data_IF_764274696293
#
_entry.id   IF_764274696293
#
_cell.length_a   1.000
_cell.length_b   1.000
_cell.length_c   1.000
_cell.angle_alpha   90.00
_cell.angle_beta   90.00
_cell.angle_gamma   90.00
#
_symmetry.space_group_name_H-M   'P 1'
#
loop_
_entity.id
_entity.type
_entity.pdbx_description
1 polymer ?
#
# COMPACT_ATOMS: atom_id res chain seq x y z
N UNK A 1 30.82 -12.36 20.30
CA UNK A 1 29.53 -13.32 19.99
C UNK A 1 29.67 -12.30 18.85
N UNK A 2 29.90 -12.61 17.96
CA UNK A 2 29.86 -12.47 16.76
C UNK A 2 28.57 -12.91 16.27
N UNK A 3 27.25 -11.84 15.25
CA UNK A 3 26.91 -12.25 14.07
C UNK A 3 26.50 -11.38 13.23
N UNK A 4 26.94 -10.68 12.50
CA UNK A 4 27.25 -10.70 11.04
C UNK A 4 25.88 -10.35 10.48
N UNK A 5 26.20 -10.20 9.12
CA UNK A 5 25.17 -9.99 7.84
C UNK A 5 24.18 -9.28 7.63
N UNK A 6 23.51 -8.23 6.82
CA UNK A 6 24.46 -8.62 5.59
C UNK A 6 23.40 -7.87 4.57
N UNK A 7 23.54 -6.61 3.68
CA UNK A 7 23.11 -6.32 2.57
C UNK A 7 21.57 -6.18 1.60
N UNK A 8 21.28 -5.31 1.64
CA UNK A 8 20.44 -5.11 0.31
C UNK A 8 19.18 -5.15 -0.55
N UNK A 9 18.72 -4.35 -0.71
CA UNK A 9 17.34 -4.37 -1.87
C UNK A 9 16.04 -4.27 -1.12
N UNK A 10 15.20 -2.99 -1.40
CA UNK A 10 15.03 -2.49 -2.55
C UNK A 10 14.64 -1.13 -2.23
N UNK A 11 15.28 0.10 -2.11
CA UNK A 11 14.61 1.70 -2.45
C UNK A 11 14.45 1.52 -4.14
N UNK A 12 13.25 0.82 -4.58
CA UNK A 12 13.21 0.84 -5.44
C UNK A 12 11.55 1.92 -6.05
N UNK A 13 12.01 3.00 -6.22
CA UNK A 13 10.94 4.01 -7.26
C UNK A 13 9.79 3.52 -7.46
N UNK A 14 9.21 4.35 -6.22
CA UNK A 14 7.85 4.78 -6.57
C UNK A 14 8.16 5.97 -6.23
N UNK A 15 8.17 7.17 -7.33
CA UNK A 15 8.71 8.11 -7.51
C UNK A 15 7.43 9.24 -6.43
N UNK A 16 8.00 10.23 -6.16
CA UNK A 16 7.25 11.64 -5.55
C UNK A 16 6.05 12.03 -4.99
N UNK A 17 5.21 10.65 -4.34
CA UNK A 17 4.02 10.79 -3.65
C UNK A 17 4.70 11.18 -1.62
N UNK A 18 5.29 12.08 -1.24
CA UNK A 18 4.96 12.18 -0.31
C UNK A 18 3.76 12.34 0.71
N UNK A 19 3.53 10.84 0.73
CA UNK A 19 2.15 10.68 1.63
C UNK A 19 2.18 11.52 3.05
N UNK A 20 1.52 12.92 2.89
CA UNK A 20 1.04 13.65 4.19
C UNK A 20 -0.04 12.76 5.23
N UNK A 21 0.50 12.17 5.59
CA UNK A 21 -0.90 11.35 6.57
C UNK A 21 -0.22 11.93 7.98
N UNK A 22 -1.64 12.27 8.78
CA UNK A 22 -1.84 12.54 9.50
C UNK A 22 -2.03 11.74 10.78
N UNK A 23 -1.95 11.96 11.69
CA UNK A 23 -1.53 11.16 13.65
C UNK A 23 -2.16 9.86 13.29
N UNK A 24 -3.50 10.15 12.89
CA UNK A 24 -4.91 9.30 13.14
C UNK A 24 -4.95 8.40 11.99
N UNK A 25 -4.26 9.05 10.54
CA UNK A 25 -4.35 7.96 9.54
C UNK A 25 -3.18 6.97 9.60
N UNK A 26 -2.16 7.46 10.18
CA UNK A 26 -0.49 7.05 9.67
C UNK A 26 -0.65 5.77 11.01
N UNK A 27 -1.65 6.07 12.34
CA UNK A 27 -2.00 4.51 13.39
C UNK A 27 -2.65 3.80 12.68
N UNK A 28 -3.86 4.68 11.94
CA UNK A 28 -4.62 3.41 11.33
C UNK A 28 -4.36 2.36 10.10
N UNK A 29 -3.25 3.27 9.78
CA UNK A 29 -2.81 2.39 8.15
C UNK A 29 -1.66 1.69 8.21
N UNK A 30 -1.63 1.91 9.48
CA UNK A 30 -0.03 0.99 10.72
C UNK A 30 -0.67 -0.30 10.53
N UNK A 31 -2.05 -0.11 11.58
CA UNK A 31 -2.78 -1.48 11.89
C UNK A 31 -2.92 -2.13 11.08
N UNK A 32 -3.45 -1.85 9.89
CA UNK A 32 -3.89 -2.36 8.27
C UNK A 32 -2.41 -3.14 7.70
N UNK A 33 -1.80 -2.24 7.91
CA UNK A 33 -0.04 -2.78 7.31
C UNK A 33 0.23 -3.94 8.07
N UNK A 34 0.33 -3.51 9.61
CA UNK A 34 0.23 -4.69 10.49
C UNK A 34 -0.68 -6.33 10.06
N UNK A 35 -1.76 -6.34 10.19
CA UNK A 35 -2.36 -7.15 9.63
C UNK A 35 -1.95 -7.96 8.46
N UNK A 36 -1.72 -6.51 7.19
CA UNK A 36 -1.45 -7.65 6.23
C UNK A 36 0.13 -7.89 6.01
N UNK A 37 1.06 -7.87 6.94
CA UNK A 37 2.29 -8.45 7.09
C UNK A 37 1.95 -9.88 6.88
N UNK A 38 3.08 -10.22 6.03
CA UNK A 38 3.32 -11.81 5.90
C UNK A 38 4.38 -12.21 6.46
N UNK A 39 5.24 -11.33 7.20
CA UNK A 39 6.73 -11.88 7.69
C UNK A 39 7.42 -11.11 8.26
N UNK A 40 7.81 -10.87 9.33
CA UNK A 40 8.92 -9.89 9.35
C UNK A 40 9.92 -9.32 8.49
N UNK A 41 9.80 -9.95 7.51
CA UNK A 41 10.35 -9.74 5.80
C UNK A 41 10.30 -8.18 5.89
N UNK A 42 8.93 -7.92 6.44
CA UNK A 42 8.56 -6.62 5.62
C UNK A 42 7.67 -6.36 3.90
N UNK A 43 7.34 -7.84 3.81
CA UNK A 43 6.61 -8.03 2.76
C UNK A 43 5.03 -8.02 3.19
N UNK A 44 4.16 -7.15 2.16
CA UNK A 44 2.79 -7.75 2.58
C UNK A 44 2.61 -8.84 1.19
N UNK A 45 1.53 -9.81 2.10
CA UNK A 45 0.87 -10.74 1.80
C UNK A 45 -0.18 -10.33 0.58
N UNK A 46 -0.47 -10.93 -0.18
CA UNK A 46 -1.03 -10.21 -1.55
C UNK A 46 -2.61 -11.10 -0.66
N UNK A 47 -2.96 -11.74 -0.52
CA UNK A 47 -3.91 -12.57 -0.44
C UNK A 47 -4.69 -11.78 0.84
N UNK A 48 -4.15 -11.25 2.05
CA UNK A 48 -4.50 -10.61 3.22
C UNK A 48 -4.64 -9.11 2.49
N UNK A 49 -3.69 -8.42 1.56
CA UNK A 49 -4.46 -7.27 0.44
C UNK A 49 -5.50 -7.34 0.37
N UNK A 50 -5.84 -8.41 -0.38
CA UNK A 50 -6.99 -8.58 -1.32
C UNK A 50 -8.37 -8.71 -0.18
N UNK A 51 -8.15 -8.92 1.04
CA UNK A 51 -9.12 -9.02 1.79
C UNK A 51 -9.63 -7.98 2.60
N UNK A 52 -8.24 -7.19 2.74
CA UNK A 52 -8.31 -5.46 3.11
C UNK A 52 -9.07 -4.60 2.09
N UNK A 53 -9.21 -5.02 1.01
CA UNK A 53 -9.23 -4.02 -0.23
C UNK A 53 -10.98 -4.86 -0.03
N UNK A 54 -11.58 -5.98 -0.32
CA UNK A 54 -12.45 -6.31 -0.30
C UNK A 54 -13.34 -5.77 1.16
N UNK A 55 -12.90 -5.35 2.21
CA UNK A 55 -13.21 -5.33 3.50
C UNK A 55 -13.60 -3.50 3.27
N UNK A 56 -13.32 -3.07 2.32
CA UNK A 56 -13.25 -1.47 1.87
C UNK A 56 -14.09 -1.08 1.21
N UNK A 57 -15.40 -2.22 0.63
CA UNK A 57 -16.38 -2.37 -0.24
C UNK A 57 -16.39 -1.58 -1.35
N UNK A 58 -15.34 -1.60 -2.02
CA UNK A 58 -15.26 -0.52 -2.95
C UNK A 58 -15.07 -2.05 -4.09
N UNK A 59 -15.74 -1.40 -5.50
CA UNK A 59 -16.28 -2.07 -6.99
C UNK A 59 -14.92 -3.12 -7.12
N UNK A 60 -14.91 -3.67 -7.56
CA UNK A 60 -13.63 -4.47 -8.12
C UNK A 60 -12.74 -3.64 -9.15
N UNK A 61 -13.38 -3.19 -10.34
CA UNK A 61 -12.96 -2.05 -11.44
C UNK A 61 -12.25 -1.04 -10.31
N UNK A 62 -12.70 -0.53 -9.26
CA UNK A 62 -11.50 0.61 -8.39
C UNK A 62 -10.60 -0.25 -7.91
N UNK A 63 -10.74 -1.32 -7.10
CA UNK A 63 -9.21 -2.06 -6.65
C UNK A 63 -8.52 -2.58 -7.49
N UNK A 64 -8.97 -3.16 -8.73
CA UNK A 64 -7.94 -3.16 -9.82
C UNK A 64 -7.08 -2.01 -10.53
N UNK A 65 -8.05 -0.84 -10.54
CA UNK A 65 -7.75 0.62 -10.68
C UNK A 65 -6.14 0.85 -9.62
N UNK A 66 -6.49 0.24 -8.46
CA UNK A 66 -5.76 0.88 -7.66
C UNK A 66 -4.54 0.21 -7.54
N UNK A 67 -4.58 -0.93 -7.58
CA UNK A 67 -3.46 -1.70 -7.84
C UNK A 67 -2.60 -1.95 -9.42
N UNK A 68 -3.45 -1.53 -10.58
CA UNK A 68 -2.34 -0.69 -11.50
C UNK A 68 -1.75 0.28 -11.22
N UNK A 69 -2.38 1.52 -10.70
CA UNK A 69 -1.55 2.56 -10.44
C UNK A 69 -0.53 2.67 -9.83
N UNK A 70 -0.53 1.63 -8.05
CA UNK A 70 0.30 1.59 -7.39
C UNK A 70 1.32 0.47 -8.30
N UNK A 71 1.53 -0.16 -9.59
CA UNK A 71 2.11 -0.68 -9.92
C UNK A 71 2.25 -2.08 -9.25
N UNK A 72 1.63 -2.56 -8.90
CA UNK A 72 1.95 -3.94 -8.11
C UNK A 72 1.67 -5.19 -9.30
N UNK A 73 0.93 -4.95 -10.65
CA UNK A 73 1.11 -6.33 -11.02
C UNK A 73 2.15 -6.46 -11.88
N UNK A 74 3.37 -5.70 -11.98
CA UNK A 74 4.67 -5.95 -12.31
C UNK A 74 5.47 -6.68 -11.35
N UNK A 75 5.16 -6.60 -9.82
CA UNK A 75 5.77 -7.08 -8.78
C UNK A 75 5.28 -8.28 -8.22
N UNK A 76 4.15 -8.54 -8.67
CA UNK A 76 3.17 -9.60 -7.32
C UNK A 76 3.10 -9.38 -6.03
N UNK A 77 3.93 -8.12 -5.56
CA UNK A 77 3.36 -7.78 -3.99
C UNK A 77 3.62 -6.52 -4.31
N UNK A 78 3.08 -5.88 -2.79
CA UNK A 78 3.25 -4.72 -2.47
C UNK A 78 3.97 -3.97 -1.45
N UNK A 79 4.87 -3.56 -1.98
CA UNK A 79 5.99 -2.70 -0.49
C UNK A 79 5.30 -2.31 0.32
N UNK A 80 5.81 -1.43 1.00
CA UNK A 80 5.30 -0.56 2.83
C UNK A 80 4.80 0.81 1.87
N UNK A 81 5.32 1.33 1.03
CA UNK A 81 4.94 2.40 0.59
C UNK A 81 3.37 2.71 -0.41
N UNK A 82 3.70 1.59 -1.53
CA UNK A 82 2.47 1.22 -2.32
C UNK A 82 1.18 1.04 -1.54
N UNK A 83 1.41 -0.05 -0.76
CA UNK A 83 0.45 -0.16 0.53
C UNK A 83 0.07 1.05 0.74
N UNK A 84 0.69 2.19 1.51
CA UNK A 84 -0.11 3.42 1.84
C UNK A 84 -0.71 4.44 1.09
N UNK A 85 -0.27 4.28 -0.55
CA UNK A 85 -0.76 4.85 -1.54
C UNK A 85 -2.27 3.98 -1.76
N UNK A 86 -1.83 2.91 -2.11
CA UNK A 86 -3.13 2.13 -2.30
C UNK A 86 -4.48 2.48 -1.25
N UNK A 87 -3.81 2.27 0.06
CA UNK A 87 -4.88 3.11 1.48
C UNK A 87 -5.75 4.62 0.70
N UNK A 88 -4.78 5.48 0.49
CA UNK A 88 -5.41 6.60 -0.16
C UNK A 88 -5.98 7.10 -0.78
N UNK A 89 -6.15 6.07 -2.10
CA UNK A 89 -6.86 5.68 -3.21
C UNK A 89 -7.91 5.28 -3.11
N UNK A 90 -7.98 4.29 -2.03
CA UNK A 90 -9.25 3.62 -1.13
C UNK A 90 -10.14 4.43 -0.86
N UNK A 91 -9.36 5.51 0.48
CA UNK A 91 -10.48 6.02 0.76
C UNK A 91 -10.89 7.39 -0.51
N UNK A 92 -9.87 7.18 -1.55
CA UNK A 92 -10.38 8.57 -2.71
C UNK A 92 -11.36 8.46 -3.08
N UNK A 93 -11.58 6.80 -3.66
CA UNK A 93 -12.57 6.09 -4.38
C UNK A 93 -13.61 6.09 -3.54
N UNK A 94 -14.01 5.50 -2.48
CA UNK A 94 -14.91 5.90 -0.89
C UNK A 94 -15.25 7.32 -1.55
N UNK A 95 -14.19 8.33 -1.56
CA UNK A 95 -15.17 9.45 -1.42
C UNK A 95 -16.02 10.14 -3.22
N UNK A 96 -15.57 9.19 -3.88
CA UNK A 96 -16.00 9.26 -4.93
C UNK A 96 -15.07 10.00 -5.84
N UNK A 97 -14.00 10.36 -5.71
CA UNK A 97 -12.66 10.86 -6.38
C UNK A 97 -12.56 9.90 -7.56
N UNK A 98 -11.48 10.62 -8.42
CA UNK A 98 -10.58 9.80 -9.36
C UNK A 98 -8.98 8.86 -8.72
N UNK A 99 -9.25 7.46 -9.11
CA UNK A 99 -8.33 6.75 -8.04
C UNK A 99 -6.98 6.48 -9.53
N UNK A 100 -6.35 7.87 -8.90
CA UNK A 100 -4.73 8.52 -9.56
C UNK A 100 -3.82 9.47 -8.74
N UNK A 101 -2.66 8.56 -9.21
CA UNK A 101 -2.00 9.00 -7.71
C UNK A 101 -2.18 10.54 -7.57
N UNK A 102 -1.86 11.28 -8.33
CA UNK A 102 -2.43 12.89 -8.31
C UNK A 102 -3.57 13.36 -7.52
N UNK A 103 -4.37 12.49 -6.78
CA UNK A 103 -5.54 12.13 -6.07
C UNK A 103 -5.17 11.88 -4.34
N UNK A 104 -3.50 11.32 -4.83
CA UNK A 104 -3.41 11.34 -2.87
C UNK A 104 -2.20 12.26 -2.66
N UNK A 105 -1.97 13.21 -2.92
CA UNK A 105 -1.15 14.12 -2.76
C UNK A 105 -2.01 15.27 -2.56
N UNK A 106 -3.27 15.06 -2.55
CA UNK A 106 -4.10 16.68 -2.74
C UNK A 106 -4.42 16.44 -0.65
#
# INVERSE_FOLDING_TARGET
>A
MEQESGTTAAVSAAAGTFLSLNEHEQRYYSGLHAVCQADTSGKLSSPKVAELFKASQLTPEALHKVTEVCGAKRLGYFGTAQFYVALKLLAAAQSGLPIRLESVTA
#
